data_IF_020286583337
#
_entry.id   IF_020286583337
#
_cell.length_a   1.000
_cell.length_b   1.000
_cell.length_c   1.000
_cell.angle_alpha   90.00
_cell.angle_beta   90.00
_cell.angle_gamma   90.00
#
_symmetry.space_group_name_H-M   'P 1'
#
loop_
_entity.id
_entity.type
_entity.pdbx_description
1 polymer ?
#
# COMPACT_ATOMS: atom_id res chain seq x y z
N UNK A 1 36.84 -67.89 -17.82
CA UNK A 1 38.12 -67.48 -17.05
C UNK A 1 38.06 -67.26 -15.88
N UNK A 2 38.42 -68.13 -14.67
CA UNK A 2 38.65 -67.90 -13.45
C UNK A 2 39.24 -67.56 -12.96
N UNK A 3 39.88 -67.02 -11.38
CA UNK A 3 38.76 -67.30 -10.39
C UNK A 3 38.86 -66.15 -8.72
N UNK A 4 38.55 -66.62 -7.72
CA UNK A 4 37.82 -67.06 -6.58
C UNK A 4 39.37 -66.74 -5.73
N UNK A 5 39.19 -66.08 -4.40
CA UNK A 5 38.89 -65.91 -3.29
C UNK A 5 38.75 -65.00 -2.88
N UNK A 6 38.01 -63.99 -1.04
CA UNK A 6 37.91 -65.08 0.10
C UNK A 6 36.30 -64.36 0.79
N UNK A 7 35.67 -65.34 2.05
CA UNK A 7 34.75 -64.96 2.54
C UNK A 7 35.56 -64.94 4.35
N UNK A 8 34.82 -64.56 5.03
CA UNK A 8 33.17 -64.69 5.30
C UNK A 8 32.08 -63.97 6.39
N UNK A 9 31.07 -64.64 6.47
CA UNK A 9 30.27 -64.36 7.54
C UNK A 9 30.22 -63.13 8.95
N UNK A 10 29.49 -63.09 9.36
CA UNK A 10 28.28 -63.11 10.03
C UNK A 10 27.67 -61.88 10.26
N UNK A 11 25.98 -61.58 10.82
CA UNK A 11 24.73 -62.87 11.52
C UNK A 11 23.58 -61.79 11.61
N UNK A 12 22.82 -62.72 11.72
CA UNK A 12 21.19 -62.27 12.09
C UNK A 12 20.97 -61.19 13.41
N UNK A 13 19.77 -60.43 12.87
CA UNK A 13 19.17 -60.11 14.07
C UNK A 13 17.61 -59.16 13.45
N UNK A 14 16.25 -59.88 13.50
CA UNK A 14 14.94 -58.85 12.42
C UNK A 14 14.73 -57.97 14.06
N UNK A 15 14.57 -56.80 13.63
CA UNK A 15 14.41 -55.52 14.54
C UNK A 15 12.79 -55.05 14.23
N UNK A 16 11.95 -55.46 14.81
CA UNK A 16 10.75 -54.14 14.61
C UNK A 16 10.74 -53.08 15.39
N UNK A 17 10.53 -52.37 14.73
CA UNK A 17 10.79 -50.89 15.40
C UNK A 17 9.13 -50.05 14.88
N UNK A 18 8.23 -50.19 15.75
CA UNK A 18 6.93 -49.28 15.85
C UNK A 18 7.09 -48.08 16.93
N UNK A 19 7.65 -47.46 15.64
CA UNK A 19 7.31 -45.32 17.01
C UNK A 19 6.71 -44.90 15.73
N UNK A 20 5.45 -44.35 15.91
CA UNK A 20 5.03 -44.16 16.60
C UNK A 20 5.00 -42.74 16.46
N UNK A 21 4.49 -41.73 16.05
CA UNK A 21 3.82 -39.78 16.52
C UNK A 21 4.80 -39.49 16.84
N UNK A 22 5.20 -38.35 15.67
CA UNK A 22 5.21 -36.98 15.72
C UNK A 22 4.64 -36.38 14.82
N UNK A 23 3.39 -36.41 15.28
CA UNK A 23 2.38 -35.69 14.73
C UNK A 23 2.80 -34.12 14.56
N UNK A 24 3.35 -33.78 13.62
CA UNK A 24 3.39 -32.27 14.00
C UNK A 24 2.32 -31.44 13.82
N UNK A 25 1.22 -31.52 15.00
CA UNK A 25 0.46 -30.09 15.22
C UNK A 25 1.12 -28.92 14.61
N UNK A 26 0.84 -28.50 13.75
CA UNK A 26 1.39 -27.29 13.06
C UNK A 26 0.05 -26.24 13.87
N UNK A 27 0.72 -25.37 14.59
CA UNK A 27 0.07 -24.61 15.37
C UNK A 27 -0.59 -23.70 14.69
N UNK A 28 -1.69 -23.85 14.09
CA UNK A 28 -2.38 -22.84 13.64
C UNK A 28 -2.70 -22.11 14.52
N UNK A 29 -1.86 -21.10 14.64
CA UNK A 29 -2.06 -19.95 15.52
C UNK A 29 -3.59 -19.51 14.61
N UNK A 30 -4.68 -19.52 15.58
CA UNK A 30 -5.98 -18.61 14.72
C UNK A 30 -5.94 -17.60 15.07
N UNK A 31 -5.21 -16.18 14.40
CA UNK A 31 -5.23 -15.20 14.57
C UNK A 31 -6.35 -14.55 14.56
N UNK A 32 -6.65 -14.35 15.05
CA UNK A 32 -7.74 -12.77 15.40
C UNK A 32 -8.31 -11.91 14.40
N UNK A 33 -7.78 -12.03 13.48
CA UNK A 33 -8.03 -11.03 12.63
C UNK A 33 -9.05 -10.55 12.40
N UNK A 34 -9.41 -9.32 12.32
CA UNK A 34 -10.48 -8.51 12.31
C UNK A 34 -11.26 -8.83 10.93
N UNK A 35 -12.42 -8.58 10.69
CA UNK A 35 -13.39 -8.33 9.08
C UNK A 35 -11.89 -7.59 8.63
N UNK A 36 -11.57 -8.21 7.45
CA UNK A 36 -10.79 -7.00 6.67
C UNK A 36 -11.56 -5.78 6.44
N UNK A 37 -10.59 -4.81 6.35
CA UNK A 37 -10.95 -3.07 5.91
C UNK A 37 -10.75 -2.54 4.91
N UNK A 38 -11.32 -1.56 4.05
CA UNK A 38 -10.55 -0.80 3.21
C UNK A 38 -10.43 0.58 3.85
N UNK A 39 -9.74 1.36 3.70
CA UNK A 39 -9.27 2.92 4.91
C UNK A 39 -8.66 3.20 3.22
N UNK A 40 -9.55 4.43 3.53
CA UNK A 40 -9.67 5.45 2.33
C UNK A 40 -8.70 7.18 2.60
N UNK A 41 -7.75 7.55 2.60
CA UNK A 41 -7.62 8.73 2.64
C UNK A 41 -7.61 9.47 2.14
N UNK A 42 -7.81 11.19 2.14
CA UNK A 42 -8.22 11.98 1.00
C UNK A 42 -8.44 13.29 1.06
N UNK A 43 -7.50 14.03 0.64
CA UNK A 43 -7.49 15.30 0.59
C UNK A 43 -7.91 16.61 -0.40
N UNK A 44 -7.69 17.67 -0.74
CA UNK A 44 -8.14 18.91 -1.36
C UNK A 44 -6.75 18.92 -2.71
N UNK A 45 -6.86 18.80 -3.53
CA UNK A 45 -6.14 18.70 -4.66
C UNK A 45 -5.67 20.21 -5.29
N UNK A 46 -4.47 21.24 -5.31
CA UNK A 46 -3.96 22.49 -6.04
C UNK A 46 -4.16 21.72 -7.36
N UNK A 47 -4.66 22.78 -8.03
CA UNK A 47 -4.11 22.67 -9.63
C UNK A 47 -4.09 24.68 -10.29
N UNK A 48 -2.60 24.44 -10.62
CA UNK A 48 -2.20 25.74 -10.79
C UNK A 48 -1.99 26.18 -12.36
N UNK A 49 -1.55 27.17 -12.71
CA UNK A 49 -1.20 27.82 -13.77
C UNK A 49 0.55 27.49 -13.65
N UNK A 50 1.42 26.91 -14.71
CA UNK A 50 2.78 27.02 -14.62
C UNK A 50 3.10 28.71 -14.96
N UNK A 51 3.33 29.39 -13.96
CA UNK A 51 3.58 30.89 -13.96
C UNK A 51 4.53 31.22 -12.83
N UNK A 52 5.14 32.33 -12.81
CA UNK A 52 5.24 32.90 -11.51
C UNK A 52 4.59 33.28 -10.59
N UNK A 53 3.25 33.89 -11.13
CA UNK A 53 2.27 33.71 -10.12
C UNK A 53 1.18 32.82 -9.54
N UNK A 54 1.76 31.40 -9.97
CA UNK A 54 0.52 30.62 -9.59
C UNK A 54 -0.72 30.73 -9.23
N UNK A 55 -1.45 30.91 -10.50
CA UNK A 55 -2.66 31.29 -11.03
C UNK A 55 -3.68 29.66 -10.49
N UNK A 56 -4.32 29.70 -9.75
CA UNK A 56 -5.42 28.88 -9.74
C UNK A 56 -6.91 28.49 -10.70
N UNK A 57 -6.20 27.08 -10.79
CA UNK A 57 -7.46 26.86 -11.54
C UNK A 57 -9.07 25.93 -11.15
N UNK A 58 -10.10 26.75 -11.91
CA UNK A 58 -11.20 27.01 -11.09
C UNK A 58 -12.28 26.09 -12.27
N UNK A 59 -12.08 26.07 -13.81
CA UNK A 59 -12.48 25.28 -14.77
C UNK A 59 -12.86 24.28 -14.95
N UNK A 60 -14.20 23.78 -14.84
CA UNK A 60 -14.97 22.40 -14.32
C UNK A 60 -14.49 21.69 -15.54
N UNK A 61 -14.04 21.95 -16.94
CA UNK A 61 -13.89 21.04 -18.15
C UNK A 61 -12.48 20.51 -17.86
N UNK A 62 -11.22 21.56 -17.09
CA UNK A 62 -10.03 21.31 -17.21
C UNK A 62 -9.89 20.31 -15.69
N UNK A 63 -10.97 20.40 -14.70
CA UNK A 63 -10.73 19.66 -13.52
C UNK A 63 -11.08 18.19 -13.97
N UNK A 64 -12.14 18.23 -14.30
CA UNK A 64 -12.50 16.64 -14.84
C UNK A 64 -11.75 16.02 -15.81
N UNK A 65 -10.85 16.77 -16.70
CA UNK A 65 -9.45 15.58 -17.28
C UNK A 65 -8.32 14.78 -15.82
N UNK A 66 -8.70 15.19 -15.01
CA UNK A 66 -7.96 14.73 -14.03
C UNK A 66 -8.24 13.43 -12.98
N UNK A 67 -9.88 13.22 -13.40
CA UNK A 67 -10.69 12.38 -12.53
C UNK A 67 -10.21 10.77 -13.22
N UNK A 68 -9.60 9.91 -12.23
CA UNK A 68 -9.34 8.37 -12.18
C UNK A 68 -7.70 8.85 -12.96
N UNK A 69 -6.38 9.69 -13.22
CA UNK A 69 -5.67 9.52 -13.17
C UNK A 69 -4.98 8.86 -12.12
N UNK A 70 -4.52 7.86 -11.82
CA UNK A 70 -3.45 7.85 -10.63
C UNK A 70 -1.94 7.33 -10.73
N UNK A 71 -1.26 6.85 -9.98
CA UNK A 71 -0.06 6.59 -10.00
C UNK A 71 0.24 5.31 -10.61
N UNK A 72 1.25 4.59 -11.32
CA UNK A 72 1.72 3.05 -11.20
C UNK A 72 1.04 2.43 -10.16
N UNK A 73 0.73 1.27 -10.86
CA UNK A 73 0.07 0.08 -9.73
C UNK A 73 1.16 -1.03 -9.46
N UNK A 74 2.30 -0.26 -9.25
CA UNK A 74 3.47 -1.53 -9.11
C UNK A 74 3.87 -1.52 -7.59
N UNK A 75 4.50 -2.58 -7.42
CA UNK A 75 5.09 -3.04 -5.90
C UNK A 75 5.70 -1.82 -5.32
N UNK A 76 6.71 -1.25 -6.09
CA UNK A 76 7.80 -0.30 -5.65
C UNK A 76 6.79 1.02 -5.26
N UNK A 77 5.93 1.78 -6.11
CA UNK A 77 5.13 2.67 -5.93
C UNK A 77 3.69 2.96 -4.63
N UNK A 78 3.78 1.83 -4.18
CA UNK A 78 3.27 1.75 -2.90
C UNK A 78 3.68 2.50 -1.35
N UNK A 79 2.43 3.22 -1.09
CA UNK A 79 3.11 4.13 -0.02
C UNK A 79 3.27 2.91 1.26
N UNK A 80 2.14 2.04 1.10
CA UNK A 80 2.26 0.96 2.52
C UNK A 80 3.86 0.74 2.55
N UNK A 81 4.28 -0.30 1.51
CA UNK A 81 5.74 -0.24 1.37
C UNK A 81 6.98 0.64 2.27
N UNK A 82 6.62 1.90 2.26
CA UNK A 82 7.41 2.81 2.96
C UNK A 82 6.99 3.24 4.25
N UNK A 83 5.84 2.43 5.05
CA UNK A 83 5.67 2.74 6.43
C UNK A 83 6.66 2.21 7.31
N UNK A 84 7.56 2.79 8.04
CA UNK A 84 8.44 3.13 8.82
C UNK A 84 8.20 2.98 10.41
N UNK A 85 6.77 3.22 10.69
CA UNK A 85 6.46 3.19 12.34
C UNK A 85 6.18 1.22 12.60
N UNK A 86 6.67 1.25 13.89
CA UNK A 86 6.59 0.04 14.07
C UNK A 86 5.44 -0.50 13.96
N UNK A 87 4.31 0.19 14.60
CA UNK A 87 3.07 -0.27 14.85
C UNK A 87 2.34 -0.42 13.64
N UNK A 88 2.32 0.91 12.59
CA UNK A 88 1.34 0.44 11.44
C UNK A 88 2.17 -0.80 10.71
N UNK A 89 3.29 -0.35 10.75
CA UNK A 89 4.12 -2.08 9.98
C UNK A 89 3.63 -3.26 10.37
N UNK A 90 3.80 -2.94 11.41
CA UNK A 90 3.23 -4.69 12.31
C UNK A 90 1.72 -5.17 11.76
N UNK A 91 1.26 -4.19 11.12
CA UNK A 91 -0.24 -4.68 10.91
C UNK A 91 -0.55 -5.29 9.88
N UNK A 92 0.28 -5.17 8.69
CA UNK A 92 0.43 -5.47 7.42
C UNK A 92 -0.39 -4.73 6.50
N UNK A 93 -0.75 -3.39 6.58
CA UNK A 93 -1.28 -2.82 5.89
C UNK A 93 -0.81 -2.74 4.19
N UNK A 94 -1.58 -2.81 3.19
CA UNK A 94 -1.33 -2.60 1.78
C UNK A 94 -1.90 -1.64 0.75
N UNK A 95 -1.31 -1.18 -0.26
CA UNK A 95 -1.75 -0.60 -1.06
C UNK A 95 -1.29 0.86 -0.84
N UNK A 96 -1.80 1.68 -1.02
CA UNK A 96 -1.68 3.24 -0.81
C UNK A 96 -0.97 3.95 -2.07
N UNK A 97 -1.50 4.06 -2.97
CA UNK A 97 -1.57 4.12 -4.38
C UNK A 97 -2.04 6.11 -4.99
N UNK A 98 -1.36 6.88 -5.50
CA UNK A 98 -2.21 8.21 -5.17
C UNK A 98 -3.81 7.87 -6.93
N UNK A 99 -4.65 8.25 -6.01
CA UNK A 99 -5.56 8.75 -7.32
C UNK A 99 -6.00 10.07 -7.34
N UNK A 100 -6.21 10.72 -8.75
CA UNK A 100 -7.22 12.07 -8.66
C UNK A 100 -8.63 11.62 -8.82
N UNK A 101 -9.68 12.36 -7.80
CA UNK A 101 -11.04 12.05 -8.45
C UNK A 101 -11.70 13.88 -8.37
N UNK A 102 -12.39 13.72 -8.88
CA UNK A 102 -13.05 15.06 -8.95
C UNK A 102 -14.49 15.10 -9.05
N UNK A 103 -14.70 16.03 -8.04
CA UNK A 103 -16.13 15.90 -7.20
C UNK A 103 -16.95 17.13 -7.77
N UNK A 104 -18.08 16.76 -8.49
CA UNK A 104 -18.61 17.65 -9.26
C UNK A 104 -20.03 18.19 -8.52
N UNK A 105 -20.04 18.27 -7.37
CA UNK A 105 -20.67 18.67 -5.98
C UNK A 105 -20.35 19.94 -5.74
N UNK A 106 -19.20 20.01 -5.41
CA UNK A 106 -18.10 21.35 -5.46
C UNK A 106 -16.90 21.75 -6.26
N UNK A 107 -17.23 20.93 -7.08
CA UNK A 107 -16.28 21.70 -8.44
C UNK A 107 -14.50 21.64 -7.89
N UNK A 108 -14.05 20.59 -6.92
CA UNK A 108 -12.70 20.49 -6.56
C UNK A 108 -11.80 19.44 -7.24
N UNK A 109 -10.65 18.91 -7.36
CA UNK A 109 -9.71 17.62 -7.54
C UNK A 109 -9.80 17.44 -5.90
N UNK A 110 -9.90 15.88 -5.64
CA UNK A 110 -9.32 15.60 -4.34
C UNK A 110 -8.03 14.11 -5.14
N UNK A 111 -7.11 14.27 -3.91
CA UNK A 111 -6.18 13.45 -3.94
C UNK A 111 -6.45 12.27 -2.77
N UNK A 112 -6.88 10.56 -3.43
CA UNK A 112 -7.20 9.78 -2.98
C UNK A 112 -6.05 9.02 -2.84
N UNK A 113 -5.92 8.23 -1.52
CA UNK A 113 -5.04 7.18 -1.48
C UNK A 113 -5.47 5.70 -0.55
N UNK A 114 -6.37 4.50 -1.34
CA UNK A 114 -6.67 3.16 -0.64
C UNK A 114 -5.86 2.48 -0.11
N UNK A 115 -6.11 1.65 1.15
CA UNK A 115 -5.29 0.66 1.87
C UNK A 115 -6.04 -0.13 2.15
N UNK A 116 -5.11 -1.53 1.64
CA UNK A 116 -6.23 -2.63 2.29
C UNK A 116 -5.89 -3.00 3.94
N UNK A 117 -6.49 -3.56 4.77
CA UNK A 117 -5.82 -3.35 6.10
C UNK A 117 -6.84 -4.74 6.71
N UNK A 118 -5.44 -5.85 7.40
CA UNK A 118 -6.60 -7.02 7.72
C UNK A 118 -7.35 -6.91 8.77
N UNK A 119 -7.66 -6.05 9.51
CA UNK A 119 -8.78 -5.50 10.53
C UNK A 119 -8.52 -3.86 10.59
N UNK A 120 -9.78 -3.79 11.56
CA UNK A 120 -9.51 -2.45 11.87
C UNK A 120 -8.65 -1.75 12.58
N UNK A 121 -8.20 -0.69 12.62
CA UNK A 121 -7.48 0.55 12.69
C UNK A 121 -8.12 1.23 13.82
N UNK A 122 -7.25 1.69 15.04
CA UNK A 122 -8.32 2.30 16.00
C UNK A 122 -7.55 3.89 15.97
N UNK A 123 -8.08 4.52 16.60
CA UNK A 123 -7.72 5.96 16.17
C UNK A 123 -6.42 6.83 16.17
N UNK A 124 -6.05 6.24 16.98
CA UNK A 124 -4.00 6.46 16.75
C UNK A 124 -3.46 6.07 15.78
N UNK A 125 -3.60 4.39 15.59
CA UNK A 125 -3.56 3.96 14.40
C UNK A 125 -3.73 4.73 12.94
N UNK A 126 -5.12 5.63 12.95
CA UNK A 126 -5.93 6.37 11.62
C UNK A 126 -5.05 7.49 11.28
N UNK A 127 -4.62 7.84 13.07
CA UNK A 127 -3.83 9.21 12.93
C UNK A 127 -2.40 8.83 12.33
N UNK A 128 -1.50 7.72 12.44
CA UNK A 128 -0.40 7.73 12.44
C UNK A 128 -0.82 7.41 10.74
N UNK A 129 -1.35 6.58 10.35
CA UNK A 129 -1.62 6.33 8.87
C UNK A 129 -2.16 7.66 8.00
N UNK A 130 -2.51 8.66 8.73
CA UNK A 130 -3.26 10.17 7.66
C UNK A 130 -1.71 10.80 7.63
N UNK A 131 -1.05 10.68 8.70
CA UNK A 131 0.48 11.45 9.09
C UNK A 131 1.35 10.70 7.63
N UNK A 132 1.63 9.50 7.78
CA UNK A 132 2.08 8.96 6.45
C UNK A 132 1.86 9.12 5.45
N UNK A 133 0.35 9.38 5.53
CA UNK A 133 0.40 9.63 3.54
C UNK A 133 0.26 10.85 3.58
N UNK A 134 0.45 11.78 4.52
CA UNK A 134 -0.16 13.56 3.86
C UNK A 134 1.36 13.82 3.86
N UNK A 135 2.46 13.36 4.36
CA UNK A 135 3.93 13.19 4.46
C UNK A 135 3.99 13.04 2.55
N UNK A 136 3.99 11.84 2.74
CA UNK A 136 4.17 11.23 1.16
C UNK A 136 3.67 11.73 -0.05
N UNK A 137 2.33 12.50 0.22
CA UNK A 137 1.67 13.65 -0.78
C UNK A 137 2.87 14.57 -0.99
N UNK A 138 3.61 15.22 -0.03
CA UNK A 138 3.90 16.70 -0.08
C UNK A 138 5.82 16.30 -0.67
N UNK A 139 5.97 15.35 0.16
CA UNK A 139 7.83 15.01 0.29
C UNK A 139 8.31 13.69 0.07
N UNK A 140 7.24 12.92 -0.60
CA UNK A 140 7.61 11.15 -0.91
C UNK A 140 7.20 10.72 -2.29
N UNK A 141 6.50 9.91 -2.26
CA UNK A 141 5.84 9.37 -3.86
C UNK A 141 5.12 10.37 -4.25
N UNK A 142 4.61 11.30 -3.81
CA UNK A 142 3.65 12.41 -4.10
C UNK A 142 4.28 13.68 -5.19
N UNK A 143 5.98 13.85 -4.64
CA UNK A 143 7.03 14.66 -5.40
C UNK A 143 7.39 14.16 -6.64
N UNK A 144 7.04 12.87 -6.66
CA UNK A 144 7.53 11.93 -7.85
C UNK A 144 6.33 12.00 -8.75
N UNK A 145 4.91 12.49 -8.76
CA UNK A 145 3.71 11.87 -9.51
C UNK A 145 4.17 12.32 -10.23
N UNK A 146 4.34 12.44 -11.59
CA UNK A 146 4.42 12.68 -13.17
C UNK A 146 3.05 12.44 -13.38
N UNK A 147 2.42 13.94 -13.88
CA UNK A 147 1.03 13.96 -14.34
C UNK A 147 1.63 14.66 -15.79
N UNK A 148 1.31 13.42 -16.75
CA UNK A 148 1.48 14.36 -18.20
C UNK A 148 0.26 15.24 -19.19
N UNK A 149 -0.75 15.16 -18.21
CA UNK A 149 -1.97 15.85 -18.57
C UNK A 149 -1.66 17.22 -17.82
N UNK A 150 -1.30 17.37 -16.87
CA UNK A 150 -0.59 19.05 -16.34
C UNK A 150 -0.13 19.88 -17.14
N UNK A 151 1.37 18.89 -17.48
CA UNK A 151 2.73 19.26 -18.05
C UNK A 151 2.34 19.86 -19.57
N UNK A 152 1.63 18.68 -20.27
CA UNK A 152 1.14 19.22 -21.37
C UNK A 152 0.34 20.11 -21.95
N UNK A 153 -0.37 20.30 -20.54
CA UNK A 153 -1.19 22.04 -20.66
C UNK A 153 -0.75 23.06 -20.23
N UNK A 154 0.57 22.93 -19.34
CA UNK A 154 1.41 23.84 -18.68
C UNK A 154 0.36 24.38 -17.48
N UNK A 155 -0.11 22.71 -16.66
CA UNK A 155 -0.43 23.42 -15.54
C UNK A 155 0.56 22.45 -14.03
N UNK A 156 0.02 22.80 -13.01
CA UNK A 156 1.65 22.62 -12.05
C UNK A 156 0.08 21.90 -11.32
N UNK A 157 0.34 20.39 -10.54
CA UNK A 157 -0.38 20.01 -9.51
C UNK A 157 0.18 19.66 -8.45
N UNK A 158 -0.64 20.41 -6.79
CA UNK A 158 0.06 20.35 -5.38
C UNK A 158 -1.09 19.05 -4.56
N UNK A 159 -0.55 18.09 -4.50
CA UNK A 159 -1.65 17.18 -3.93
C UNK A 159 -1.38 17.72 -2.41
N UNK A 160 -0.59 18.35 -1.49
CA UNK A 160 -0.87 18.52 -0.41
C UNK A 160 -0.74 20.24 -0.22
N UNK A 161 -1.61 20.82 -1.05
CA UNK A 161 -1.69 22.19 -0.84
C UNK A 161 -1.83 23.08 0.59
N UNK A 162 -1.31 24.29 0.49
CA UNK A 162 -1.68 25.11 2.15
C UNK A 162 -3.22 25.11 2.91
N UNK A 163 -2.85 24.32 4.14
CA UNK A 163 -4.84 24.54 4.53
C UNK A 163 -5.65 23.37 4.22
N UNK A 164 -4.94 22.11 2.95
CA UNK A 164 -5.58 20.93 2.90
C UNK A 164 -6.53 20.41 4.06
N UNK A 165 -7.99 19.96 3.98
CA UNK A 165 -8.55 19.27 5.05
C UNK A 165 -8.51 18.00 4.36
N UNK A 166 -7.75 16.96 5.20
CA UNK A 166 -7.41 15.48 5.30
C UNK A 166 -8.89 15.03 5.82
N UNK A 167 -9.50 14.08 5.18
CA UNK A 167 -10.20 13.18 5.76
C UNK A 167 -10.32 11.40 5.78
N UNK A 168 -10.83 11.01 6.25
CA UNK A 168 -10.27 9.57 6.78
C UNK A 168 -11.30 8.57 6.87
N UNK A 169 -11.47 7.41 6.07
CA UNK A 169 -12.99 6.65 6.08
C UNK A 169 -12.37 5.12 6.43
N UNK A 170 -13.05 3.89 6.86
CA UNK A 170 -12.95 2.80 7.14
C UNK A 170 -13.96 2.19 6.85
N UNK A 171 -14.38 0.78 6.04
CA UNK A 171 -15.12 0.25 5.37
C UNK A 171 -15.21 -1.23 5.69
#
# INVERSE_FOLDING_TARGET
MPDRQKKPQRDDVPGHFRSRLHDSASHFITSTHGKPMKITVSGSVGLYVDNDDQDPVHDSAVLRRFDGIHSPQEEDDAFANYIDDANLRSIGIKGGFIELRYDAAVNALSVVTEYDSPRPLNDEELRELVEHTTDQWSDGLGESFECSEAESNGLELDLAPPGQRVQVQQQ
#
